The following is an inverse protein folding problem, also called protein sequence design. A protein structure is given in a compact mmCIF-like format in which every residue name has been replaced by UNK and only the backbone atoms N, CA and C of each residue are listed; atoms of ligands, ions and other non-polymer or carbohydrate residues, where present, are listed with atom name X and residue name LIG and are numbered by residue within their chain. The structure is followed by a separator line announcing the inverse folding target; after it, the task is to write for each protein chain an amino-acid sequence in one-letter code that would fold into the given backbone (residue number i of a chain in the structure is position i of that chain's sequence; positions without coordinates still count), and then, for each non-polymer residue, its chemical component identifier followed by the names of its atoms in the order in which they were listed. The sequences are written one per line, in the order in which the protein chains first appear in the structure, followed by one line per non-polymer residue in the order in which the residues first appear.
data_IF_356912845477
#
_entry.id   IF_356912845477
#
_cell.length_a   1.000
_cell.length_b   1.000
_cell.length_c   1.000
_cell.angle_alpha   90.00
_cell.angle_beta   90.00
_cell.angle_gamma   90.00
#
_symmetry.space_group_name_H-M   'P 1'
#
loop_
_entity.id
_entity.type
_entity.pdbx_description
1 polymer ?
#
# COMPACT_ATOMS: atom_id res chain seq x y z
N UNK A 1 19.44 9.90 -19.63
CA UNK A 1 20.18 9.05 -19.36
C UNK A 1 19.80 7.47 -19.93
N UNK A 2 20.44 7.14 -20.71
CA UNK A 2 20.24 5.59 -20.49
C UNK A 2 20.55 4.64 -19.73
N UNK A 3 19.77 4.11 -19.29
CA UNK A 3 20.27 3.21 -18.03
C UNK A 3 20.13 1.86 -18.11
N UNK A 4 21.46 1.82 -18.35
CA UNK A 4 22.10 0.10 -18.87
C UNK A 4 22.00 -0.89 -17.66
N UNK A 5 20.63 -1.62 -17.41
CA UNK A 5 21.11 -2.15 -16.20
C UNK A 5 22.19 -3.07 -15.99
N UNK A 6 23.04 -2.87 -15.08
CA UNK A 6 23.79 -4.25 -14.76
C UNK A 6 23.44 -5.98 -15.39
N UNK A 7 24.33 -6.24 -16.57
CA UNK A 7 24.23 -7.62 -16.46
C UNK A 7 23.76 -8.76 -15.59
N UNK A 8 22.57 -9.02 -15.35
CA UNK A 8 22.77 -9.98 -13.98
C UNK A 8 23.29 -11.45 -14.57
N UNK A 9 24.87 -11.20 -14.44
CA UNK A 9 25.18 -12.53 -15.00
C UNK A 9 25.23 -13.77 -13.72
N UNK A 10 24.34 -14.28 -13.39
CA UNK A 10 24.27 -15.41 -12.43
C UNK A 10 25.41 -16.54 -12.65
N UNK A 11 25.90 -16.50 -11.40
CA UNK A 11 27.46 -16.74 -11.29
C UNK A 11 27.45 -18.33 -11.91
N UNK A 12 28.63 -18.63 -12.35
CA UNK A 12 29.07 -20.11 -12.77
C UNK A 12 29.77 -20.85 -11.90
N UNK A 13 29.85 -22.02 -11.89
CA UNK A 13 30.14 -22.89 -11.21
C UNK A 13 32.17 -22.73 -11.09
N UNK A 14 32.75 -22.66 -12.52
CA UNK A 14 34.13 -22.23 -12.13
C UNK A 14 34.23 -20.89 -11.70
N UNK A 15 33.49 -19.98 -11.56
CA UNK A 15 33.87 -18.57 -11.05
C UNK A 15 33.56 -18.85 -9.71
N UNK A 16 32.63 -19.89 -8.98
CA UNK A 16 32.35 -19.83 -7.74
C UNK A 16 33.52 -20.72 -7.34
N UNK A 17 33.86 -21.83 -8.04
CA UNK A 17 35.00 -22.62 -7.61
C UNK A 17 36.84 -22.09 -7.22
N UNK A 18 36.62 -20.50 -8.11
CA UNK A 18 37.57 -19.82 -7.92
C UNK A 18 38.19 -18.91 -7.10
N UNK A 19 36.35 -18.58 -6.75
CA UNK A 19 36.41 -17.55 -5.60
C UNK A 19 36.67 -18.73 -3.73
N UNK A 20 36.62 -20.07 -3.72
CA UNK A 20 37.05 -20.93 -3.04
C UNK A 20 38.24 -20.96 -3.20
N UNK A 21 39.26 -20.93 -4.22
CA UNK A 21 40.27 -21.90 -4.92
C UNK A 21 40.40 -23.49 -4.47
N UNK A 22 39.02 -23.67 -4.77
CA UNK A 22 39.02 -25.09 -5.44
C UNK A 22 38.77 -25.49 -6.85
N UNK A 23 38.87 -26.58 -7.01
CA UNK A 23 39.42 -26.79 -8.62
C UNK A 23 37.58 -27.46 -9.23
N UNK A 24 37.23 -26.73 -10.08
CA UNK A 24 36.43 -26.66 -10.72
C UNK A 24 35.54 -28.65 -10.78
N UNK A 25 36.07 -29.61 -10.50
CA UNK A 25 35.94 -30.73 -10.41
C UNK A 25 35.39 -30.92 -8.94
N UNK A 26 36.35 -30.75 -7.55
CA UNK A 26 36.07 -30.59 -6.48
C UNK A 26 34.49 -30.21 -6.24
N UNK A 27 34.62 -28.59 -6.62
CA UNK A 27 32.85 -28.06 -6.34
C UNK A 27 32.41 -29.08 -7.09
N UNK A 28 31.76 -29.74 -8.48
CA UNK A 28 30.86 -30.45 -9.20
C UNK A 28 30.43 -31.52 -8.14
N UNK A 29 32.02 -32.26 -7.64
CA UNK A 29 31.35 -33.28 -6.60
C UNK A 29 30.54 -33.68 -5.42
N UNK A 30 31.01 -31.65 -4.64
CA UNK A 30 30.15 -31.87 -3.75
C UNK A 30 28.65 -30.95 -3.56
N UNK A 31 28.63 -30.66 -4.63
CA UNK A 31 27.29 -30.31 -5.49
C UNK A 31 26.42 -31.42 -5.69
N UNK A 32 26.95 -32.41 -6.13
CA UNK A 32 26.22 -34.09 -6.13
C UNK A 32 26.05 -34.37 -5.04
N UNK A 33 27.10 -34.36 -4.40
CA UNK A 33 26.81 -35.17 -2.56
C UNK A 33 25.50 -33.77 -1.93
N UNK A 34 25.66 -33.15 -2.56
CA UNK A 34 24.64 -32.11 -1.86
C UNK A 34 23.08 -32.19 -2.91
N UNK A 35 22.85 -33.19 -3.67
CA UNK A 35 21.65 -33.82 -4.47
C UNK A 35 21.13 -32.49 -5.70
N UNK A 36 22.45 -31.89 -5.96
CA UNK A 36 22.38 -30.98 -6.74
C UNK A 36 22.92 -31.06 -8.34
N UNK A 37 22.24 -31.50 -9.26
CA UNK A 37 22.96 -31.90 -10.35
C UNK A 37 23.16 -30.85 -11.27
N UNK A 38 24.59 -30.73 -11.61
CA UNK A 38 24.78 -29.54 -12.54
C UNK A 38 26.12 -30.11 -13.99
N UNK A 39 25.63 -29.89 -14.94
CA UNK A 39 26.02 -31.02 -16.32
C UNK A 39 27.38 -30.38 -16.66
N UNK A 40 28.13 -29.05 -16.51
CA UNK A 40 29.10 -29.09 -16.59
C UNK A 40 29.94 -28.02 -15.85
N UNK A 41 30.97 -27.27 -15.77
CA UNK A 41 31.79 -26.42 -14.78
C UNK A 41 31.82 -25.00 -15.34
N UNK A 42 30.42 -24.81 -16.96
CA UNK A 42 30.23 -24.07 -17.27
C UNK A 42 28.62 -23.60 -16.94
N UNK A 43 28.10 -24.49 -16.03
CA UNK A 43 26.68 -24.19 -16.16
C UNK A 43 26.33 -22.75 -14.53
N UNK A 44 25.03 -22.82 -14.64
CA UNK A 44 24.68 -21.47 -13.97
C UNK A 44 24.40 -21.72 -12.69
N UNK A 45 24.56 -21.56 -10.91
CA UNK A 45 24.17 -21.91 -9.99
C UNK A 45 22.87 -20.78 -9.47
N UNK A 46 21.94 -21.29 -9.02
CA UNK A 46 20.49 -20.91 -8.74
C UNK A 46 21.61 -19.82 -7.22
N UNK A 47 21.05 -18.72 -7.12
CA UNK A 47 21.49 -17.67 -5.82
C UNK A 47 21.49 -18.36 -4.41
N UNK A 48 20.50 -19.35 -3.69
CA UNK A 48 20.74 -19.87 -2.93
C UNK A 48 21.67 -21.02 -2.66
N UNK A 49 22.28 -21.55 -3.40
CA UNK A 49 22.68 -22.71 -3.57
C UNK A 49 24.10 -21.82 -3.29
N UNK A 50 24.85 -21.17 -4.16
CA UNK A 50 25.69 -20.17 -4.22
C UNK A 50 26.11 -19.76 -2.68
N UNK A 51 24.79 -19.17 -2.04
CA UNK A 51 24.94 -18.51 -0.36
C UNK A 51 25.37 -19.71 0.57
N UNK A 52 24.73 -21.00 0.19
CA UNK A 52 24.71 -22.01 0.91
C UNK A 52 26.42 -22.58 0.98
N UNK A 53 27.34 -22.34 -0.39
CA UNK A 53 28.29 -23.10 -0.38
C UNK A 53 29.23 -22.25 -0.36
N UNK A 54 28.64 -20.90 -0.33
CA UNK A 54 29.95 -19.67 0.37
C UNK A 54 29.91 -19.59 1.61
N UNK A 55 28.72 -19.87 2.44
CA UNK A 55 28.72 -20.20 4.06
C UNK A 55 29.39 -20.98 4.35
N UNK A 56 29.67 -22.48 4.24
CA UNK A 56 29.86 -23.78 4.39
C UNK A 56 31.73 -23.83 4.64
N UNK A 57 32.12 -23.04 3.22
CA UNK A 57 33.77 -23.53 2.54
C UNK A 57 34.26 -21.71 2.08
N UNK A 58 33.77 -20.90 2.71
CA UNK A 58 34.36 -19.45 2.00
C UNK A 58 35.10 -19.28 2.93
N UNK A 59 36.46 -19.55 3.21
CA UNK A 59 37.81 -18.68 4.15
C UNK A 59 37.46 -17.10 4.69
N UNK A 60 37.20 -17.23 6.12
CA UNK A 60 37.30 -15.78 6.61
C UNK A 60 36.66 -14.50 5.61
N UNK A 61 35.44 -13.91 5.86
CA UNK A 61 34.31 -13.20 5.42
C UNK A 61 35.51 -11.77 5.04
N UNK A 62 36.07 -12.22 3.50
CA UNK A 62 36.52 -11.25 3.15
C UNK A 62 35.94 -9.37 3.16
N UNK A 63 36.05 -8.62 3.97
CA UNK A 63 35.82 -7.18 4.04
C UNK A 63 34.65 -6.65 3.15
N UNK A 64 33.22 -6.08 2.98
CA UNK A 64 32.70 -5.65 2.39
C UNK A 64 32.97 -4.95 1.16
N UNK A 65 33.11 -5.74 -0.23
CA UNK A 65 33.36 -4.43 -1.31
C UNK A 65 32.88 -3.00 -0.64
N UNK A 66 34.27 -2.34 -1.37
CA UNK A 66 33.78 -0.90 -0.67
C UNK A 66 32.64 -0.09 -1.44
N UNK A 67 32.21 -0.70 -2.42
CA UNK A 67 30.86 -0.44 -3.58
C UNK A 67 29.77 -0.74 -2.73
N UNK A 68 29.48 -1.74 -1.56
CA UNK A 68 28.43 -2.20 -0.81
C UNK A 68 28.16 -1.24 0.72
N UNK A 69 29.55 -0.37 1.05
CA UNK A 69 29.40 0.66 1.95
C UNK A 69 28.84 1.81 1.82
N UNK A 70 27.45 1.92 1.67
CA UNK A 70 27.08 2.93 1.35
C UNK A 70 27.04 4.21 2.47
N UNK A 71 27.16 5.71 2.65
CA UNK A 71 27.80 6.34 3.70
C UNK A 71 25.97 5.97 4.96
N UNK A 72 26.38 6.71 6.17
CA UNK A 72 25.14 6.50 6.83
C UNK A 72 24.59 7.43 6.92
N UNK A 73 24.21 8.82 5.68
CA UNK A 73 23.83 9.26 4.68
C UNK A 73 22.76 8.80 4.03
N UNK A 74 23.14 7.47 3.77
CA UNK A 74 22.10 6.94 2.70
C UNK A 74 20.95 6.35 3.02
N UNK A 75 21.41 5.53 4.53
CA UNK A 75 20.42 4.84 5.05
C UNK A 75 19.17 5.93 5.52
N UNK A 76 18.38 5.68 5.41
CA UNK A 76 17.15 6.57 5.89
C UNK A 76 17.24 6.67 7.29
N UNK A 77 16.67 8.09 7.69
CA UNK A 77 16.44 8.48 9.20
C UNK A 77 16.21 7.68 10.44
N UNK A 78 15.63 6.80 9.71
CA UNK A 78 15.51 5.16 11.08
C UNK A 78 16.66 4.90 11.34
N UNK A 79 17.86 4.66 10.26
CA UNK A 79 19.00 3.98 10.97
C UNK A 79 20.05 5.05 11.25
N UNK A 80 19.45 6.29 11.39
CA UNK A 80 20.92 7.05 12.69
C UNK A 80 20.60 6.30 14.09
N UNK A 81 21.39 5.84 14.29
CA UNK A 81 21.69 5.81 15.80
C UNK A 81 21.91 6.83 16.27
N UNK A 82 20.47 7.45 17.11
CA UNK A 82 20.86 8.26 17.59
C UNK A 82 20.46 8.10 19.28
N UNK A 83 20.72 6.65 19.28
CA UNK A 83 21.20 6.20 20.80
C UNK A 83 22.45 4.90 20.53
N UNK A 84 23.77 5.68 21.02
CA UNK A 84 24.62 4.76 21.10
C UNK A 84 24.31 4.51 22.31
N UNK A 85 23.21 3.35 22.76
CA UNK A 85 22.58 3.09 23.85
C UNK A 85 23.22 1.72 24.44
N UNK A 86 23.76 2.20 25.37
CA UNK A 86 24.96 1.22 25.85
C UNK A 86 24.84 -0.68 26.19
N UNK A 87 25.78 -0.94 25.21
CA UNK A 87 26.19 -2.01 24.74
C UNK A 87 26.43 -3.21 25.58
N UNK A 88 25.78 -2.68 26.94
CA UNK A 88 25.16 -3.61 27.98
C UNK A 88 23.95 -4.61 28.67
N UNK A 89 23.19 -3.44 27.66
CA UNK A 89 21.59 -4.09 28.43
C UNK A 89 21.07 -5.45 27.18
N UNK A 90 20.63 -6.55 28.03
CA UNK A 90 20.21 -7.51 27.19
C UNK A 90 18.94 -7.09 26.62
N UNK A 91 18.80 -8.11 25.35
CA UNK A 91 17.60 -7.81 24.59
C UNK A 91 16.74 -7.75 25.47
N UNK A 92 15.96 -8.36 25.98
CA UNK A 92 14.42 -8.75 27.04
C UNK A 92 14.91 -7.34 27.82
N UNK A 93 15.54 -6.54 28.14
CA UNK A 93 15.63 -5.21 29.13
C UNK A 93 15.24 -4.09 28.28
N UNK A 94 16.23 -4.08 26.84
CA UNK A 94 15.67 -2.85 25.71
C UNK A 94 13.77 -3.69 25.58
N UNK A 95 13.34 -4.99 25.64
CA UNK A 95 12.25 -5.24 24.88
C UNK A 95 10.95 -4.70 26.14
N UNK A 96 11.42 -4.58 27.46
CA UNK A 96 10.52 -3.92 28.29
C UNK A 96 10.65 -2.47 28.71
N UNK A 97 11.44 -1.93 28.27
CA UNK A 97 12.06 -0.73 27.72
C UNK A 97 11.20 -0.11 27.28
N UNK A 98 10.90 -0.53 26.27
CA UNK A 98 10.28 -0.49 24.98
C UNK A 98 8.41 -0.91 25.36
N UNK A 99 8.00 -1.76 25.90
CA UNK A 99 6.93 -1.90 26.21
C UNK A 99 6.47 -1.01 27.67
N UNK A 100 7.19 -0.15 27.96
CA UNK A 100 7.05 0.76 29.26
C UNK A 100 7.27 2.14 28.90
N UNK A 101 7.74 2.67 27.80
CA UNK A 101 7.76 3.88 27.00
C UNK A 101 6.43 3.84 26.27
N UNK A 102 6.03 2.77 25.78
CA UNK A 102 4.46 3.09 25.45
C UNK A 102 3.23 3.38 26.45
N UNK A 103 3.63 2.92 27.48
CA UNK A 103 3.03 3.81 28.79
C UNK A 103 3.12 4.90 29.20
N UNK A 104 3.87 5.69 28.87
CA UNK A 104 4.29 6.95 28.97
C UNK A 104 5.11 7.93 27.77
N UNK A 105 3.99 8.48 27.10
CA UNK A 105 4.09 9.34 26.28
C UNK A 105 4.92 10.67 26.82
N UNK A 106 5.80 11.10 27.05
CA UNK A 106 6.23 12.51 27.09
C UNK A 106 5.82 13.21 25.77
N UNK A 107 5.54 14.50 25.84
CA UNK A 107 4.90 15.54 25.07
C UNK A 107 6.13 15.92 24.21
N UNK A 108 6.72 14.85 23.31
CA UNK A 108 7.42 15.29 22.08
C UNK A 108 7.05 15.25 21.05
N UNK A 109 7.15 16.26 20.18
CA UNK A 109 6.63 16.85 18.63
C UNK A 109 5.89 15.68 18.17
N UNK A 110 4.24 16.29 17.94
CA UNK A 110 3.92 15.25 16.85
C UNK A 110 4.60 14.79 15.19
N UNK A 111 5.05 13.73 15.31
CA UNK A 111 5.31 13.41 14.19
C UNK A 111 3.86 13.32 13.33
N UNK A 112 3.35 14.61 12.51
CA UNK A 112 2.72 14.48 11.66
C UNK A 112 2.35 12.97 10.89
N UNK A 113 1.19 12.37 11.65
CA UNK A 113 0.97 10.91 11.54
C UNK A 113 0.33 10.91 9.84
N UNK A 114 1.04 10.76 8.95
CA UNK A 114 0.80 11.07 7.25
C UNK A 114 -0.90 10.24 7.48
N UNK A 115 -1.78 10.98 7.67
CA UNK A 115 -3.09 10.44 7.58
C UNK A 115 -3.36 10.93 6.53
N UNK A 116 -3.98 9.25 5.39
CA UNK A 116 -4.63 9.53 4.02
C UNK A 116 -5.88 10.25 4.07
N UNK A 117 -5.93 10.94 2.77
CA UNK A 117 -7.09 12.22 2.54
C UNK A 117 -8.75 11.44 2.83
N UNK A 118 -8.65 10.57 2.54
CA UNK A 118 -10.10 9.86 2.59
C UNK A 118 -10.48 9.63 4.21
N UNK A 119 -9.97 9.44 4.69
CA UNK A 119 -9.24 9.14 6.55
C UNK A 119 -9.82 10.66 7.19
N UNK A 120 -8.59 10.94 6.49
CA UNK A 120 -8.99 12.44 7.07
C UNK A 120 -10.46 13.67 6.66
N UNK A 121 -10.73 13.11 5.93
CA UNK A 121 -12.15 13.68 5.17
C UNK A 121 -13.69 13.23 6.05
N UNK A 122 -13.36 11.45 6.23
CA UNK A 122 -14.03 10.99 7.04
C UNK A 122 -14.52 11.39 8.71
N UNK A 123 -12.98 11.59 9.12
CA UNK A 123 -12.87 11.66 10.71
C UNK A 123 -13.64 12.95 11.11
N UNK A 124 -13.31 14.48 9.76
CA UNK A 124 -13.35 15.96 10.16
C UNK A 124 -14.84 15.76 9.69
N UNK A 125 -15.16 15.53 8.37
CA UNK A 125 -16.77 15.91 7.51
C UNK A 125 -17.75 15.09 8.05
N UNK A 126 -17.51 13.55 8.33
CA UNK A 126 -18.25 12.57 8.83
C UNK A 126 -18.70 12.02 10.22
N UNK A 127 -17.72 11.79 11.26
CA UNK A 127 -17.44 11.38 12.62
C UNK A 127 -17.35 12.61 13.80
N UNK A 128 -16.44 13.80 13.35
CA UNK A 128 -16.32 14.81 14.21
C UNK A 128 -17.03 15.54 14.21
N UNK A 129 -18.01 15.97 15.55
CA UNK A 129 -18.84 17.38 15.26
C UNK A 129 -18.37 18.82 15.07
N UNK A 130 -18.63 18.93 14.21
CA UNK A 130 -18.24 20.47 13.99
C UNK A 130 -17.43 21.19 14.96
N UNK A 131 -16.44 21.71 14.73
CA UNK A 131 -15.50 22.29 15.87
C UNK A 131 -15.54 21.76 17.04
N UNK A 132 -15.08 20.86 17.15
CA UNK A 132 -14.64 19.59 18.30
C UNK A 132 -13.16 19.19 17.60
N UNK A 133 -12.42 18.77 18.68
CA UNK A 133 -11.74 18.03 18.78
C UNK A 133 -11.98 16.62 18.74
N UNK A 134 -11.44 15.92 17.84
CA UNK A 134 -11.97 14.37 17.52
C UNK A 134 -11.92 13.49 18.36
N UNK A 135 -12.16 12.80 19.30
CA UNK A 135 -12.11 11.68 20.40
C UNK A 135 -11.06 10.52 19.97
N UNK A 136 -10.79 9.20 21.02
CA UNK A 136 -10.22 7.85 20.66
C UNK A 136 -11.64 7.34 19.73
N UNK A 137 -12.65 7.55 20.18
CA UNK A 137 -14.08 6.64 19.49
C UNK A 137 -14.45 7.64 17.99
N UNK A 138 -13.65 8.62 17.53
CA UNK A 138 -14.48 9.08 16.45
C UNK A 138 -13.01 8.61 15.44
N UNK A 139 -11.53 8.75 16.37
CA UNK A 139 -10.81 8.02 15.41
C UNK A 139 -10.99 6.65 15.00
N UNK A 140 -11.27 5.72 15.89
CA UNK A 140 -11.13 4.09 15.42
C UNK A 140 -12.72 4.29 14.71
N UNK A 141 -13.83 5.04 14.81
CA UNK A 141 -15.23 4.95 14.02
C UNK A 141 -14.80 5.71 12.37
N UNK A 142 -13.70 6.24 12.07
CA UNK A 142 -13.63 6.63 11.11
C UNK A 142 -12.56 5.81 9.97
N UNK A 143 -11.54 5.32 11.41
CA UNK A 143 -11.09 3.86 10.73
C UNK A 143 -11.77 2.77 10.31
N UNK A 144 -12.55 2.26 10.90
CA UNK A 144 -13.61 1.44 10.56
C UNK A 144 -14.64 1.77 8.93
N UNK A 145 -15.01 2.87 9.16
CA UNK A 145 -15.64 3.62 7.93
C UNK A 145 -14.44 3.34 6.45
N UNK A 146 -13.16 3.87 7.02
CA UNK A 146 -12.41 3.77 6.00
C UNK A 146 -12.07 2.51 5.41
N UNK A 147 -11.98 1.42 6.27
CA UNK A 147 -11.82 -0.15 5.43
C UNK A 147 -13.11 -0.14 5.13
N UNK A 148 -14.20 -0.01 5.36
CA UNK A 148 -15.24 -0.52 4.62
C UNK A 148 -15.47 0.45 3.42
N UNK A 149 -15.11 1.51 3.07
CA UNK A 149 -14.61 2.40 1.79
C UNK A 149 -13.73 1.85 0.91
N UNK A 150 -12.70 1.22 1.29
CA UNK A 150 -11.58 0.25 0.68
C UNK A 150 -11.88 -0.87 0.45
N UNK A 151 -13.29 -1.80 0.86
CA UNK A 151 -13.82 -2.88 0.75
C UNK A 151 -14.35 -2.36 -0.30
N UNK A 152 -14.75 -1.17 -0.66
CA UNK A 152 -15.29 -1.06 -2.03
C UNK A 152 -15.44 -0.40 -2.75
N UNK A 153 -13.74 -0.74 -3.14
CA UNK A 153 -13.12 -0.26 -3.81
C UNK A 153 -12.63 -1.45 -5.14
N UNK A 154 -12.36 -2.85 -3.72
CA UNK A 154 -12.44 -3.96 -4.53
C UNK A 154 -13.49 -4.10 -4.91
N UNK A 155 -14.62 -3.80 -4.83
CA UNK A 155 -15.92 -4.13 -5.55
C UNK A 155 -16.44 -3.45 -6.67
N UNK A 156 -15.42 -2.61 -6.96
CA UNK A 156 -15.35 -1.66 -8.05
C UNK A 156 -15.95 -0.19 -8.26
N UNK A 157 -15.71 0.15 -6.97
CA UNK A 157 -15.64 1.70 -7.02
C UNK A 157 -14.50 2.29 -7.56
N UNK A 158 -13.47 3.50 -7.84
CA UNK A 158 -12.73 4.17 -8.42
C UNK A 158 -11.81 4.48 -6.64
N UNK A 159 -11.03 4.03 -6.97
CA UNK A 159 -9.23 3.97 -6.40
C UNK A 159 -9.37 5.67 -6.13
N UNK A 160 -9.54 6.42 -7.38
CA UNK A 160 -9.57 8.21 -7.17
C UNK A 160 -9.72 8.78 -5.81
N UNK A 161 -8.51 9.21 -5.05
CA UNK A 161 -9.35 9.57 -3.74
C UNK A 161 -10.24 10.30 -3.71
N UNK A 162 -10.09 11.84 -5.06
CA UNK A 162 -11.08 12.42 -5.02
C UNK A 162 -12.62 12.20 -5.15
N UNK A 163 -12.77 11.24 -6.25
CA UNK A 163 -13.85 10.26 -6.68
C UNK A 163 -14.90 9.74 -5.36
N UNK A 164 -13.39 9.14 -4.26
CA UNK A 164 -14.17 8.49 -3.17
C UNK A 164 -14.33 9.35 -2.17
N UNK A 165 -13.91 10.47 -1.92
CA UNK A 165 -13.74 11.79 -0.91
C UNK A 165 -16.34 12.21 -1.71
N UNK A 166 -15.59 12.36 -3.13
CA UNK A 166 -17.29 12.80 -3.77
C UNK A 166 -18.40 12.03 -2.63
N UNK A 167 -17.90 10.88 -3.23
CA UNK A 167 -19.12 9.38 -2.51
C UNK A 167 -19.22 9.63 -0.97
N UNK A 168 -18.27 9.81 -0.18
CA UNK A 168 -18.29 9.76 1.17
C UNK A 168 -18.95 10.95 1.35
N UNK A 169 -18.70 12.31 0.61
CA UNK A 169 -19.90 13.49 0.90
C UNK A 169 -20.83 13.43 0.81
N UNK A 170 -21.52 13.05 -0.35
CA UNK A 170 -22.63 12.53 -0.96
C UNK A 170 -23.60 11.92 -0.34
N UNK A 171 -22.83 10.52 -0.17
CA UNK A 171 -23.19 9.48 1.37
C UNK A 171 -23.51 9.68 3.04
N UNK A 172 -22.76 10.86 3.71
CA UNK A 172 -22.67 11.24 4.95
C UNK A 172 -21.15 10.45 4.86
N UNK A 173 -21.07 9.55 4.08
CA UNK A 173 -19.72 8.67 4.45
C UNK A 173 -20.05 7.31 4.85
N UNK A 174 -21.79 7.13 4.49
CA UNK A 174 -22.27 5.66 5.03
C UNK A 174 -22.64 4.67 3.60
N UNK A 175 -22.43 3.56 3.65
CA UNK A 175 -23.36 2.46 2.24
C UNK A 175 -22.07 2.82 1.67
N UNK A 176 -20.95 2.64 1.63
CA UNK A 176 -19.95 2.61 0.23
C UNK A 176 -20.36 1.41 -0.45
N UNK A 177 -21.08 0.47 -0.79
CA UNK A 177 -21.81 -0.70 -1.37
C UNK A 177 -22.38 -0.16 -2.66
N UNK A 178 -23.31 0.69 -2.18
CA UNK A 178 -24.16 1.79 -3.02
C UNK A 178 -23.46 2.72 -3.93
N UNK A 179 -22.38 2.99 -3.54
CA UNK A 179 -21.51 3.99 -4.55
C UNK A 179 -20.70 3.32 -5.26
N UNK A 180 -19.94 1.80 -4.88
CA UNK A 180 -19.28 0.83 -5.69
C UNK A 180 -20.52 0.21 -7.06
N UNK A 181 -21.73 0.36 -6.37
CA UNK A 181 -22.87 -0.45 -7.69
C UNK A 181 -22.95 0.84 -8.95
N UNK A 182 -23.27 2.38 -8.26
CA UNK A 182 -23.57 3.11 -9.61
C UNK A 182 -21.82 3.43 -9.65
N UNK A 183 -21.02 3.49 -9.19
CA UNK A 183 -19.57 3.23 -10.09
C UNK A 183 -19.39 2.39 -11.36
N UNK A 184 -19.87 1.47 -11.01
CA UNK A 184 -19.95 0.20 -11.98
C UNK A 184 -20.99 0.62 -13.16
N UNK A 185 -22.00 1.22 -12.31
CA UNK A 185 -23.01 1.61 -13.74
C UNK A 185 -22.59 2.44 -14.05
N UNK A 186 -21.28 3.07 -14.50
CA UNK A 186 -20.59 4.21 -14.97
C UNK A 186 -21.24 5.67 -14.74
N UNK A 187 -21.61 5.75 -13.97
CA UNK A 187 -22.43 7.60 -12.76
C UNK A 187 -21.19 7.71 -11.89
N UNK A 188 -20.73 8.66 -12.23
CA UNK A 188 -20.13 9.78 -11.51
C UNK A 188 -20.38 10.36 -9.87
N UNK A 189 -20.02 10.53 -9.17
CA UNK A 189 -20.97 11.03 -7.69
C UNK A 189 -21.36 12.63 -8.03
N UNK A 190 -20.57 13.61 -8.88
CA UNK A 190 -21.39 14.55 -9.22
C UNK A 190 -23.26 14.38 -10.18
N UNK A 191 -22.51 13.20 -10.69
CA UNK A 191 -23.95 12.90 -11.85
C UNK A 191 -25.00 12.34 -10.73
N UNK A 192 -24.54 11.43 -9.64
CA UNK A 192 -25.61 10.68 -8.91
C UNK A 192 -26.14 11.83 -7.52
N UNK A 193 -25.17 13.33 -7.62
CA UNK A 193 -25.82 14.28 -6.87
C UNK A 193 -26.96 15.14 -7.44
N UNK A 194 -27.21 14.78 -8.71
CA UNK A 194 -28.16 15.49 -9.34
C UNK A 194 -29.33 14.90 -9.21
N UNK A 195 -30.40 16.00 -9.16
CA UNK A 195 -31.89 16.11 -8.94
C UNK A 195 -32.54 15.91 -10.06
N UNK A 196 -32.66 14.73 -10.89
CA UNK A 196 -33.51 14.44 -12.06
C UNK A 196 -34.74 14.42 -12.14
N UNK A 197 -35.83 14.79 -12.52
CA UNK A 197 -37.41 14.34 -12.80
C UNK A 197 -37.31 13.53 -14.01
N UNK A 198 -38.37 12.93 -14.34
CA UNK A 198 -38.61 12.35 -15.69
C UNK A 198 -38.51 12.92 -16.92
N UNK A 199 -37.42 12.01 -17.34
CA UNK A 199 -36.85 12.13 -18.51
C UNK A 199 -35.78 12.86 -19.01
N UNK A 200 -35.13 12.95 -17.81
CA UNK A 200 -33.53 13.46 -17.57
C UNK A 200 -33.29 15.28 -17.17
N UNK A 201 -34.25 16.07 -16.87
CA UNK A 201 -34.16 17.56 -16.64
C UNK A 201 -34.31 17.60 -15.35
N UNK A 202 -32.95 18.40 -14.64
CA UNK A 202 -33.05 18.93 -13.44
C UNK A 202 -34.60 19.47 -12.71
N UNK A 203 -34.95 19.49 -11.58
CA UNK A 203 -35.34 19.46 -10.96
C UNK A 203 -35.31 19.79 -9.48
N UNK A 204 -35.25 21.21 -8.80
CA UNK A 204 -34.81 21.11 -7.37
C UNK A 204 -35.45 20.87 -6.38
N UNK A 205 -36.72 20.57 -6.61
CA UNK A 205 -37.95 20.28 -5.70
C UNK A 205 -37.79 18.41 -4.99
N UNK A 206 -36.89 17.83 -6.25
CA UNK A 206 -36.81 16.62 -6.46
C UNK A 206 -35.62 15.92 -5.53
N UNK A 207 -35.57 14.76 -4.52
CA UNK A 207 -34.34 14.30 -4.63
C UNK A 207 -33.14 13.65 -5.15
N UNK A 208 -31.77 13.63 -5.05
CA UNK A 208 -30.93 13.36 -6.02
C UNK A 208 -31.18 11.57 -6.09
N UNK A 209 -30.16 11.49 -7.79
CA UNK A 209 -30.16 10.17 -8.23
C UNK A 209 -29.84 9.42 -6.81
N UNK A 210 -29.07 9.58 -6.46
CA UNK A 210 -28.38 8.78 -4.91
C UNK A 210 -29.34 8.71 -4.27
N UNK A 211 -29.90 9.40 -3.40
CA UNK A 211 -31.10 9.46 -2.24
C UNK A 211 -32.65 8.50 -3.21
N UNK A 212 -32.57 8.71 -4.21
CA UNK A 212 -33.45 7.37 -4.35
C UNK A 212 -33.88 6.49 -4.88
N UNK A 213 -32.03 6.10 -5.89
CA UNK A 213 -31.32 4.43 -5.62
C UNK A 213 -31.20 4.12 -3.80
N UNK A 214 -30.73 4.59 -2.98
CA UNK A 214 -31.06 4.42 -1.65
C UNK A 214 -31.78 4.00 -0.99
N UNK A 215 -32.84 4.82 -1.37
CA UNK A 215 -34.14 4.49 -0.57
C UNK A 215 -34.99 3.53 -1.86
N UNK A 216 -34.45 2.90 -2.61
CA UNK A 216 -35.19 1.74 -3.65
C UNK A 216 -36.00 2.36 -4.22
N UNK A 217 -36.68 3.86 -4.36
CA UNK A 217 -37.78 4.41 -5.19
C UNK A 217 -36.79 4.51 -6.87
N UNK A 218 -35.91 3.63 -7.01
CA UNK A 218 -35.56 3.80 -8.85
C UNK A 218 -34.53 2.46 -8.87
N UNK A 219 -34.58 1.75 -9.72
CA UNK A 219 -33.72 0.89 -10.42
C UNK A 219 -32.97 1.31 -10.49
N UNK A 220 -31.12 0.43 -10.78
CA UNK A 220 -29.68 0.92 -11.01
C UNK A 220 -29.88 0.87 -12.77
N UNK A 221 -30.99 0.33 -13.77
CA UNK A 221 -31.12 0.69 -15.21
C UNK A 221 -32.27 2.16 -14.83
N UNK A 222 -32.83 2.47 -14.12
CA UNK A 222 -33.88 3.42 -14.53
C UNK A 222 -32.75 4.82 -13.61
N UNK A 223 -31.61 4.67 -12.88
CA UNK A 223 -30.73 5.52 -12.42
C UNK A 223 -29.91 5.83 -14.10
N UNK A 224 -29.53 4.90 -14.70
CA UNK A 224 -28.43 4.69 -15.74
C UNK A 224 -29.14 5.59 -17.01
N UNK A 225 -30.67 5.16 -17.08
CA UNK A 225 -31.76 5.82 -17.98
C UNK A 225 -31.56 7.60 -18.05
N UNK A 226 -32.05 7.79 -16.61
CA UNK A 226 -31.70 9.19 -15.98
C UNK A 226 -30.77 10.25 -16.75
N UNK A 227 -29.31 9.37 -15.98
CA UNK A 227 -28.01 10.20 -16.11
C UNK A 227 -27.71 10.37 -17.64
N UNK A 228 -28.19 9.03 -18.60
CA UNK A 228 -27.45 8.94 -19.90
C UNK A 228 -28.85 9.80 -20.93
N UNK A 229 -30.11 10.21 -19.98
CA UNK A 229 -31.16 11.53 -20.95
C UNK A 229 -30.53 12.60 -20.89
N UNK A 230 -30.07 13.01 -19.13
CA UNK A 230 -28.96 14.54 -19.16
C UNK A 230 -28.03 14.79 -20.01
N UNK A 231 -26.72 13.93 -19.93
CA UNK A 231 -25.96 13.79 -20.88
C UNK A 231 -26.32 14.13 -22.09
N UNK A 232 -26.92 13.62 -22.67
CA UNK A 232 -27.46 14.01 -24.26
C UNK A 232 -28.03 15.15 -24.58
N UNK A 233 -28.68 15.85 -23.25
CA UNK A 233 -28.99 17.22 -23.41
C UNK A 233 -27.80 18.15 -23.18
N UNK A 234 -26.91 17.81 -22.28
CA UNK A 234 -26.01 18.56 -22.14
C UNK A 234 -24.78 18.82 -22.86
N UNK A 235 -24.57 17.70 -24.15
CA UNK A 235 -24.01 17.06 -25.01
C UNK A 235 -24.63 18.30 -26.44
N UNK A 236 -25.97 18.36 -26.31
CA UNK A 236 -26.57 18.76 -27.40
C UNK A 236 -26.72 20.72 -27.66
N UNK A 237 -26.74 21.21 -26.26
CA UNK A 237 -26.54 22.84 -26.14
C UNK A 237 -24.88 22.99 -26.15
#
# INVERSE_FOLDING_TARGET
MKLNPPPRRKLRVHELAAELGWTSRQLLAELDDRGEFVKSAASTLEAPVVRAIRRDFAPTPAPPHEEDVYPPESYGLSSSATAADKLDKSFDEALRRVKSRSQSSPSGSHQSKWTPPVLAALLEEVVAERGSCPSSRDRKEAQRLHRDWAAACLCGLDDDEAVMIAWIRLSGGRRPMLAAELSRAGIAPEEAALRLGYGGREDVRWPSVYERFRDRKITRSEAIVAIRQWRERHRAG
#
